data_IF_803184343234
#
_entry.id   IF_803184343234
#
_cell.length_a   1.000
_cell.length_b   1.000
_cell.length_c   1.000
_cell.angle_alpha   90.00
_cell.angle_beta   90.00
_cell.angle_gamma   90.00
#
_symmetry.space_group_name_H-M   'P 1'
#
loop_
_entity.id
_entity.type
_entity.pdbx_description
1 polymer ?
#
# COMPACT_ATOMS: atom_id res chain seq x y z
N UNK A 1 20.27 6.42 25.93
CA UNK A 1 20.68 7.64 25.32
C UNK A 1 21.73 7.34 23.92
N UNK A 2 20.38 7.21 22.95
CA UNK A 2 20.73 6.28 22.10
C UNK A 2 20.66 7.63 20.41
N UNK A 3 22.16 7.36 20.08
CA UNK A 3 22.36 8.57 18.77
C UNK A 3 21.55 7.83 17.88
N UNK A 4 20.36 7.69 17.33
CA UNK A 4 19.76 7.65 16.14
C UNK A 4 20.63 7.82 14.86
N UNK A 5 21.18 6.69 14.14
CA UNK A 5 22.10 6.41 12.98
C UNK A 5 21.03 7.77 11.98
N UNK A 6 21.05 8.83 11.84
CA UNK A 6 20.55 9.56 10.65
C UNK A 6 21.06 8.89 8.87
N UNK A 7 20.42 8.17 8.47
CA UNK A 7 20.76 7.77 7.54
C UNK A 7 20.73 9.19 6.53
N UNK A 8 22.07 8.94 6.31
CA UNK A 8 22.18 10.01 5.32
C UNK A 8 22.87 9.83 4.18
N UNK A 9 22.02 10.38 2.92
CA UNK A 9 22.43 10.30 1.43
C UNK A 9 24.20 10.31 1.22
N UNK A 10 24.70 9.19 0.66
CA UNK A 10 25.97 9.12 0.43
C UNK A 10 26.63 10.28 -0.13
N UNK A 11 27.59 10.88 0.43
CA UNK A 11 28.33 12.20 -0.44
C UNK A 11 27.67 13.13 -1.35
N UNK A 12 27.52 14.09 -0.94
CA UNK A 12 26.96 14.95 -2.48
C UNK A 12 27.88 15.84 -2.00
N UNK A 13 28.96 16.38 -3.20
CA UNK A 13 29.55 17.36 -2.96
C UNK A 13 29.21 19.42 -3.15
N UNK A 14 30.15 19.49 -2.07
CA UNK A 14 29.42 20.60 -2.01
C UNK A 14 28.88 21.51 -2.72
N UNK A 15 29.56 21.82 -4.14
CA UNK A 15 29.02 21.84 -5.56
C UNK A 15 27.71 21.19 -6.46
N UNK A 16 27.06 20.00 -6.28
CA UNK A 16 25.73 19.95 -6.28
C UNK A 16 24.95 20.27 -5.38
N UNK A 17 25.54 19.84 -4.15
CA UNK A 17 24.57 20.43 -3.33
C UNK A 17 24.11 22.33 -3.22
N UNK A 18 25.25 23.14 -3.49
CA UNK A 18 24.87 24.47 -3.94
C UNK A 18 23.82 24.53 -5.04
N UNK A 19 24.39 24.04 -6.45
CA UNK A 19 23.23 24.03 -7.66
C UNK A 19 22.29 23.09 -7.24
N UNK A 20 21.76 22.89 -6.77
CA UNK A 20 20.44 22.07 -6.26
C UNK A 20 19.50 23.21 -5.56
N UNK A 21 20.45 23.84 -4.62
CA UNK A 21 19.47 24.70 -3.56
C UNK A 21 19.00 26.12 -4.45
N UNK A 22 19.84 26.29 -5.75
CA UNK A 22 20.13 27.40 -6.57
C UNK A 22 18.58 27.57 -7.24
N UNK A 23 18.15 26.26 -7.81
CA UNK A 23 17.20 25.36 -8.54
C UNK A 23 16.15 25.46 -7.89
N UNK A 24 16.54 25.22 -6.43
CA UNK A 24 14.82 24.70 -5.98
C UNK A 24 14.73 26.21 -5.62
N UNK A 25 15.32 26.83 -5.13
CA UNK A 25 14.99 28.60 -4.98
C UNK A 25 14.18 29.23 -6.35
N UNK A 26 15.13 29.32 -7.74
CA UNK A 26 14.38 29.77 -8.99
C UNK A 26 12.69 28.79 -9.01
N UNK A 27 12.90 27.69 -8.52
CA UNK A 27 11.43 27.32 -9.00
C UNK A 27 10.45 27.17 -8.33
N UNK A 28 10.46 27.36 -6.88
CA UNK A 28 9.85 27.68 -5.94
C UNK A 28 9.46 28.79 -5.60
N UNK A 29 10.23 30.09 -6.11
CA UNK A 29 10.31 30.69 -5.61
C UNK A 29 10.08 31.00 -4.13
N UNK A 30 11.03 31.05 -3.66
CA UNK A 30 11.38 31.06 -2.05
C UNK A 30 12.44 30.74 -1.65
N UNK A 31 13.16 31.50 -0.71
CA UNK A 31 14.48 31.52 0.16
C UNK A 31 14.13 30.13 0.33
N UNK A 32 16.08 29.32 0.22
CA UNK A 32 16.23 28.28 1.03
C UNK A 32 15.90 28.48 2.41
N UNK A 33 15.90 29.65 3.33
CA UNK A 33 15.49 30.02 4.51
C UNK A 33 13.43 29.34 4.64
N UNK A 34 13.45 29.78 3.68
CA UNK A 34 11.12 29.16 3.98
C UNK A 34 11.45 27.76 3.17
N UNK A 35 12.20 27.14 2.34
CA UNK A 35 12.17 26.05 2.02
C UNK A 35 12.45 25.13 3.54
N UNK A 36 13.83 25.30 3.85
CA UNK A 36 14.14 24.60 5.26
C UNK A 36 13.13 25.09 5.83
N UNK A 37 12.29 25.84 6.37
CA UNK A 37 10.88 26.20 7.67
C UNK A 37 9.70 24.99 7.01
N UNK A 38 9.54 24.73 5.63
CA UNK A 38 8.75 24.55 5.51
C UNK A 38 8.90 23.05 5.16
N UNK A 39 10.02 22.37 5.37
CA UNK A 39 10.18 21.16 5.58
C UNK A 39 10.38 21.00 6.75
N UNK A 40 10.95 21.54 7.84
CA UNK A 40 10.69 21.20 8.99
C UNK A 40 9.31 21.35 9.84
N UNK A 41 8.42 22.31 9.35
CA UNK A 41 7.09 22.33 9.96
C UNK A 41 6.40 21.02 9.45
N UNK A 42 6.94 20.36 7.96
CA UNK A 42 6.22 19.57 7.61
C UNK A 42 7.04 17.93 8.79
N UNK A 43 8.24 17.93 8.96
CA UNK A 43 8.84 17.01 9.50
C UNK A 43 7.99 16.62 10.80
N UNK A 44 7.86 17.92 11.56
CA UNK A 44 6.82 17.77 12.62
C UNK A 44 5.21 16.99 12.99
N UNK A 45 4.99 17.86 11.65
CA UNK A 45 3.20 16.91 11.44
C UNK A 45 3.60 15.24 11.87
N UNK A 46 1.94 15.23 12.89
CA UNK A 46 1.41 13.90 12.68
C UNK A 46 1.57 13.06 11.58
N UNK A 47 2.19 12.17 11.27
CA UNK A 47 2.42 10.70 10.25
C UNK A 47 1.85 9.83 10.73
N UNK A 48 1.03 9.19 9.67
CA UNK A 48 0.36 7.91 9.42
C UNK A 48 0.87 7.00 8.47
N UNK A 49 0.92 5.70 8.85
CA UNK A 49 1.61 4.36 8.10
C UNK A 49 0.12 4.38 7.27
N UNK A 50 0.45 4.12 6.01
CA UNK A 50 -0.73 3.37 5.00
C UNK A 50 -1.13 2.08 5.27
N UNK A 51 -2.22 1.52 4.64
CA UNK A 51 -2.22 0.03 4.82
C UNK A 51 -1.79 -0.64 3.99
N UNK A 52 -1.21 -0.57 2.94
CA UNK A 52 -0.11 -1.00 2.31
C UNK A 52 1.25 -1.33 2.95
N UNK A 53 1.52 -0.47 3.39
CA UNK A 53 3.01 -0.18 3.81
C UNK A 53 2.57 -1.25 5.29
N UNK A 54 1.41 -1.27 6.11
CA UNK A 54 1.68 -1.71 7.18
C UNK A 54 1.56 -3.80 6.74
N UNK A 55 0.08 -3.96 5.59
CA UNK A 55 0.62 -5.17 5.11
C UNK A 55 2.28 -5.50 4.51
N UNK A 56 2.90 -4.93 4.29
CA UNK A 56 4.09 -5.40 3.65
C UNK A 56 4.74 -5.49 4.77
N UNK A 57 5.17 -4.57 6.18
CA UNK A 57 5.81 -4.91 6.97
C UNK A 57 5.24 -6.02 7.78
N UNK A 58 3.91 -6.36 8.27
CA UNK A 58 3.61 -7.77 8.65
C UNK A 58 4.05 -8.84 8.26
N UNK A 59 4.35 -8.69 6.51
CA UNK A 59 4.61 -9.89 5.79
C UNK A 59 6.28 -10.03 6.26
N UNK A 60 6.95 -9.02 6.40
CA UNK A 60 8.10 -9.50 6.29
C UNK A 60 9.06 -9.37 7.84
N UNK A 61 7.74 -9.05 8.84
CA UNK A 61 7.84 -9.25 10.51
C UNK A 61 7.60 -10.59 10.74
N UNK A 62 6.81 -11.35 9.94
CA UNK A 62 6.22 -13.01 10.21
C UNK A 62 7.02 -13.35 9.29
N UNK A 63 8.27 -14.22 9.84
CA UNK A 63 9.18 -15.42 9.44
C UNK A 63 8.33 -16.53 9.07
N UNK A 64 7.15 -16.88 9.93
CA UNK A 64 6.25 -17.98 10.17
C UNK A 64 5.23 -18.22 8.66
N UNK A 65 5.07 -17.63 7.84
CA UNK A 65 4.46 -17.50 7.12
C UNK A 65 4.99 -17.78 5.71
N UNK A 66 5.22 -19.14 5.32
CA UNK A 66 5.71 -19.79 4.14
C UNK A 66 5.38 -18.97 2.71
N UNK A 67 4.48 -18.74 2.12
CA UNK A 67 3.65 -18.21 1.71
C UNK A 67 2.53 -16.60 1.74
N UNK A 68 3.79 -16.14 2.05
CA UNK A 68 3.03 -14.56 1.36
C UNK A 68 2.41 -13.95 0.53
N UNK A 69 1.35 -13.14 0.39
CA UNK A 69 0.64 -13.19 -1.14
C UNK A 69 1.61 -12.39 -1.94
N UNK A 70 1.18 -12.63 -3.17
CA UNK A 70 2.41 -12.06 -4.37
C UNK A 70 1.95 -10.28 -4.69
N UNK A 71 0.73 -10.07 -4.32
CA UNK A 71 0.46 -8.50 -4.59
C UNK A 71 -0.62 -8.41 -3.24
N UNK A 72 -0.42 -7.15 -3.07
CA UNK A 72 -0.89 -6.05 -1.96
C UNK A 72 -1.82 -5.13 -2.92
N UNK A 73 -3.02 -5.60 -2.18
CA UNK A 73 -3.77 -3.83 -2.85
C UNK A 73 -4.93 -4.11 -1.86
N UNK A 74 -6.07 -2.40 -1.76
CA UNK A 74 -7.11 -2.44 -0.84
C UNK A 74 -8.60 -1.75 -1.88
N UNK A 75 -8.92 -1.36 -1.12
CA UNK A 75 -10.11 -1.03 -2.03
C UNK A 75 -9.43 0.66 -3.08
N UNK A 76 -8.47 1.20 -1.99
CA UNK A 76 -8.33 2.26 -3.07
C UNK A 76 -6.99 1.98 -3.67
N UNK A 77 -6.67 2.99 -5.06
CA UNK A 77 -5.63 2.69 -5.25
C UNK A 77 -3.89 2.98 -4.39
N UNK A 78 -3.42 2.23 -4.52
CA UNK A 78 -1.82 2.83 -4.17
C UNK A 78 -1.45 4.28 -3.64
N UNK A 79 -1.09 5.31 -2.95
CA UNK A 79 -0.77 6.23 -3.51
C UNK A 79 1.14 5.58 -3.81
N UNK A 80 1.38 7.24 -4.49
CA UNK A 80 2.13 7.32 -4.86
C UNK A 80 3.52 7.00 -3.94
N UNK A 81 3.61 7.07 -2.62
CA UNK A 81 4.84 6.50 -1.39
C UNK A 81 4.56 5.01 -1.88
N UNK A 82 3.54 4.42 -1.34
CA UNK A 82 3.25 3.10 -0.91
C UNK A 82 3.39 2.44 -2.38
N UNK A 83 3.06 2.86 -3.26
CA UNK A 83 3.18 1.75 -5.09
C UNK A 83 4.91 1.96 -5.42
N UNK A 84 5.41 3.07 -4.78
CA UNK A 84 6.68 3.16 -4.96
C UNK A 84 8.07 2.57 -4.03
N UNK A 85 7.54 2.36 -2.95
CA UNK A 85 8.57 1.59 -1.72
C UNK A 85 8.00 0.18 -2.09
N UNK A 86 6.81 -0.11 -2.41
CA UNK A 86 6.50 -1.74 -2.49
C UNK A 86 7.30 -2.15 -3.86
N UNK A 87 7.32 -1.78 -4.64
CA UNK A 87 8.34 -1.47 -5.62
C UNK A 87 9.63 -1.74 -5.41
N UNK A 88 10.40 -0.81 -4.88
CA UNK A 88 11.81 -0.89 -4.38
C UNK A 88 11.94 -1.53 -3.28
N UNK A 89 11.12 -2.52 -2.75
CA UNK A 89 11.12 -3.51 -2.04
C UNK A 89 11.09 -5.18 -2.95
N UNK A 90 10.62 -4.92 -3.87
CA UNK A 90 10.26 -6.11 -5.03
C UNK A 90 9.91 -7.42 -4.65
N UNK A 91 9.29 -7.05 -3.44
CA UNK A 91 8.94 -9.17 -2.96
C UNK A 91 7.41 -8.97 -3.13
N UNK A 92 6.69 -7.53 -3.63
CA UNK A 92 5.58 -7.48 -3.76
C UNK A 92 4.76 -6.67 -4.85
N UNK A 93 3.83 -7.24 -5.48
CA UNK A 93 3.53 -5.92 -6.74
C UNK A 93 1.63 -5.51 -5.90
N UNK A 94 1.59 -4.35 -6.28
CA UNK A 94 0.40 -3.32 -6.48
C UNK A 94 -0.23 -3.10 -8.26
N UNK A 95 -1.53 -3.67 -7.61
CA UNK A 95 -2.47 -3.67 -8.75
C UNK A 95 -2.50 -2.38 -9.38
N UNK A 96 -2.22 -1.74 -9.02
CA UNK A 96 -2.68 -0.17 -9.16
C UNK A 96 -1.90 1.13 -8.37
N UNK A 97 -1.94 2.11 -9.16
CA UNK A 97 -1.38 3.11 -8.32
C UNK A 97 -2.27 5.12 -8.40
N UNK A 98 -2.97 5.60 -7.99
CA UNK A 98 -3.23 7.20 -8.43
C UNK A 98 -2.35 8.17 -8.38
N UNK A 99 -0.72 7.74 -7.90
CA UNK A 99 0.17 8.77 -7.62
C UNK A 99 0.02 9.85 -7.14
N UNK A 100 -1.40 10.25 -6.32
CA UNK A 100 -0.96 11.45 -5.31
C UNK A 100 -0.06 11.41 -4.38
N UNK A 101 0.55 12.38 -3.84
CA UNK A 101 1.94 12.00 -2.89
C UNK A 101 0.61 12.94 -0.98
N UNK A 102 0.85 12.02 -0.26
CA UNK A 102 0.48 12.27 0.79
C UNK A 102 1.26 12.84 2.00
N UNK A 103 1.37 14.12 2.33
CA UNK A 103 2.26 14.59 2.92
C UNK A 103 1.97 14.27 4.22
N UNK A 104 1.68 13.84 5.29
CA UNK A 104 1.60 12.45 6.42
C UNK A 104 2.19 11.32 6.04
N UNK A 105 2.44 10.93 5.17
CA UNK A 105 3.03 9.24 4.49
C UNK A 105 4.70 8.99 5.80
N UNK A 106 4.20 7.95 6.45
CA UNK A 106 5.87 7.52 7.23
C UNK A 106 5.39 5.92 6.74
N UNK A 107 6.80 5.65 6.41
CA UNK A 107 6.89 4.01 7.03
C UNK A 107 7.55 3.89 8.89
N UNK A 108 6.84 2.62 9.20
CA UNK A 108 7.53 2.45 10.13
C UNK A 108 8.92 2.42 10.59
N UNK A 109 9.47 2.94 11.82
CA UNK A 109 10.76 2.76 12.19
C UNK A 109 11.45 1.63 11.75
N UNK A 110 12.41 1.30 11.86
CA UNK A 110 13.04 -0.30 12.17
C UNK A 110 13.10 -0.96 13.08
N UNK A 111 13.50 0.07 14.51
CA UNK A 111 13.63 0.25 15.53
C UNK A 111 12.07 -0.08 16.05
N UNK A 112 11.43 0.17 15.62
CA UNK A 112 10.42 -0.10 16.18
C UNK A 112 9.41 -1.75 15.81
N UNK A 113 10.03 -2.68 15.21
CA UNK A 113 9.61 -3.99 14.97
C UNK A 113 10.78 -4.84 15.46
N UNK A 114 10.59 -5.74 15.97
CA UNK A 114 11.96 -7.58 16.22
C UNK A 114 11.89 -7.88 14.80
N UNK A 115 12.89 -7.55 14.33
CA UNK A 115 13.34 -8.15 12.62
C UNK A 115 13.92 -9.41 12.53
N UNK A 116 13.98 -10.65 12.01
CA UNK A 116 14.95 -11.63 11.56
C UNK A 116 16.11 -10.56 10.43
N UNK A 117 17.27 -10.74 10.86
CA UNK A 117 18.13 -10.05 10.10
C UNK A 117 18.10 -10.16 8.95
N UNK A 118 17.85 -11.07 7.88
CA UNK A 118 17.58 -11.03 6.47
C UNK A 118 16.67 -10.18 5.98
N UNK A 119 15.89 -9.85 7.12
CA UNK A 119 14.49 -8.83 6.69
C UNK A 119 14.95 -7.53 7.07
N UNK A 120 15.63 -7.34 7.92
CA UNK A 120 16.59 -6.01 8.02
C UNK A 120 17.38 -5.49 7.35
N UNK A 121 18.29 -6.06 6.36
CA UNK A 121 19.06 -6.35 5.29
C UNK A 121 17.76 -5.13 4.39
N UNK A 122 17.25 -6.59 3.83
CA UNK A 122 16.20 -6.27 2.45
C UNK A 122 15.62 -4.88 3.11
N UNK A 123 14.92 -4.83 4.28
CA UNK A 123 14.34 -3.44 4.34
C UNK A 123 15.12 -2.15 4.26
N UNK A 124 16.52 -2.22 4.54
CA UNK A 124 17.75 -0.79 4.34
C UNK A 124 18.00 -0.70 3.17
N UNK A 125 17.98 -1.76 1.90
CA UNK A 125 18.18 -1.87 1.02
C UNK A 125 16.79 -1.23 0.15
N UNK A 126 15.83 -1.41 0.59
CA UNK A 126 14.27 -0.72 0.12
C UNK A 126 14.25 0.44 0.20
N UNK A 127 15.12 0.95 1.63
CA UNK A 127 14.78 2.52 1.77
C UNK A 127 16.14 3.09 1.09
N UNK A 128 17.41 2.84 1.09
CA UNK A 128 18.34 3.42 -0.14
C UNK A 128 17.58 3.62 -1.19
N UNK A 129 16.82 2.37 -1.61
CA UNK A 129 16.56 2.74 -3.40
C UNK A 129 15.72 3.26 -3.12
N UNK A 130 14.57 3.53 -2.52
CA UNK A 130 13.64 4.28 -2.16
C UNK A 130 14.03 5.98 -2.18
N UNK A 131 14.96 6.17 -1.53
CA UNK A 131 15.42 7.77 -1.09
C UNK A 131 16.31 7.66 -2.74
N UNK A 132 17.21 6.62 -3.34
CA UNK A 132 17.51 7.57 -4.45
C UNK A 132 16.22 7.57 -5.90
N UNK A 133 15.56 7.04 -5.53
CA UNK A 133 14.29 7.11 -6.34
C UNK A 133 13.93 8.81 -6.55
N UNK A 134 13.59 8.72 -4.92
CA UNK A 134 12.84 10.18 -4.75
C UNK A 134 13.70 11.37 -5.24
N UNK A 135 15.28 11.18 -4.71
CA UNK A 135 16.14 12.34 -5.37
C UNK A 135 16.23 12.18 -6.98
N UNK A 136 15.80 11.61 -7.69
CA UNK A 136 15.75 11.40 -8.56
C UNK A 136 14.64 11.89 -9.70
N UNK A 137 13.55 11.87 -8.80
CA UNK A 137 12.87 12.48 -9.33
C UNK A 137 12.29 13.70 -8.80
N UNK A 138 12.95 14.56 -8.14
CA UNK A 138 12.82 15.79 -7.23
C UNK A 138 13.81 16.37 -8.61
N UNK A 139 15.07 15.50 -9.07
CA UNK A 139 16.06 16.69 -10.17
C UNK A 139 15.24 16.31 -11.02
N UNK A 140 14.26 15.39 -11.75
CA UNK A 140 13.62 15.38 -12.75
C UNK A 140 12.53 16.77 -13.05
N UNK A 141 11.57 16.55 -11.52
CA UNK A 141 10.73 17.85 -11.49
C UNK A 141 11.00 19.37 -11.38
N UNK A 142 12.61 19.26 -10.95
CA UNK A 142 13.27 20.98 -10.94
C UNK A 142 13.83 20.52 -12.19
N UNK A 143 14.12 19.94 -13.27
CA UNK A 143 14.49 20.08 -14.66
C UNK A 143 13.37 20.19 -15.90
N UNK A 144 12.21 19.78 -15.30
CA UNK A 144 11.03 20.15 -15.94
C UNK A 144 10.67 21.80 -15.79
N UNK A 145 10.33 22.11 -17.55
CA UNK A 145 9.80 23.70 -17.68
C UNK A 145 8.20 23.68 -17.37
N UNK A 146 7.53 22.63 -17.81
CA UNK A 146 6.06 22.93 -17.31
C UNK A 146 5.82 21.59 -16.70
N UNK A 147 4.70 21.76 -15.54
CA UNK A 147 4.29 20.46 -14.57
C UNK A 147 2.71 20.06 -14.90
N UNK A 148 2.64 19.47 -15.87
CA UNK A 148 1.24 18.47 -15.84
C UNK A 148 1.06 18.33 -14.38
N UNK A 149 0.47 18.38 -13.20
CA UNK A 149 -0.06 17.92 -12.26
C UNK A 149 -1.20 17.00 -12.84
N UNK A 150 -1.07 15.96 -13.14
CA UNK A 150 -2.83 14.42 -13.21
C UNK A 150 -3.08 14.80 -12.13
N UNK A 151 -5.00 14.85 -11.94
CA UNK A 151 -5.87 14.85 -11.22
C UNK A 151 -6.15 12.97 -11.02
N UNK A 152 -5.20 11.77 -9.97
CA UNK A 152 -5.58 10.91 -10.83
C UNK A 152 -6.99 10.61 -9.95
N UNK A 153 -7.85 9.84 -9.99
CA UNK A 153 -9.22 9.04 -9.80
C UNK A 153 -8.71 8.47 -8.72
N UNK A 154 -8.73 8.41 -7.80
CA UNK A 154 -8.19 7.51 -6.26
C UNK A 154 -9.12 6.55 -5.88
N UNK A 155 -10.57 6.05 -6.57
CA UNK A 155 -11.15 4.97 -6.09
C UNK A 155 -11.39 4.67 -7.57
N UNK A 156 -11.84 3.50 -7.21
CA UNK A 156 -12.64 2.43 -8.83
C UNK A 156 -13.24 1.70 -8.12
N UNK A 157 -14.48 1.47 -8.04
CA UNK A 157 -15.69 0.59 -8.02
C UNK A 157 -15.33 -0.73 -8.68
N UNK A 158 -14.79 -1.43 -7.98
CA UNK A 158 -14.61 -3.40 -8.12
C UNK A 158 -15.94 -3.95 -8.92
N UNK A 159 -16.59 -3.54 -10.13
CA UNK A 159 -17.21 -4.61 -10.56
C UNK A 159 -16.97 -6.11 -10.84
N UNK A 160 -16.91 -7.10 -9.82
CA UNK A 160 -16.47 -8.38 -10.48
C UNK A 160 -16.74 -9.18 -11.19
N UNK A 161 -15.57 -9.01 -12.46
CA UNK A 161 -15.59 -9.90 -13.21
C UNK A 161 -15.27 -11.10 -13.01
N UNK A 162 -16.10 -11.93 -12.80
CA UNK A 162 -16.05 -13.37 -13.10
C UNK A 162 -15.09 -13.76 -12.22
N UNK A 163 -14.80 -13.98 -11.28
CA UNK A 163 -13.10 -14.99 -10.60
C UNK A 163 -13.25 -16.22 -10.96
N UNK A 164 -12.25 -16.13 -11.66
CA UNK A 164 -11.60 -17.90 -12.17
C UNK A 164 -11.30 -17.75 -11.02
N UNK A 165 -12.04 -19.55 -10.69
CA UNK A 165 -11.82 -20.43 -9.23
C UNK A 165 -10.33 -21.03 -9.00
N UNK A 166 -9.81 -20.21 -8.04
CA UNK A 166 -8.59 -20.72 -7.81
C UNK A 166 -8.41 -22.24 -7.34
N UNK A 167 -7.63 -22.99 -8.02
CA UNK A 167 -7.06 -24.08 -7.99
C UNK A 167 -6.69 -24.55 -6.53
N UNK A 168 -7.78 -24.96 -5.76
CA UNK A 168 -7.30 -25.46 -4.26
C UNK A 168 -6.71 -27.08 -4.39
N UNK A 169 -5.93 -27.31 -3.52
CA UNK A 169 -5.27 -28.26 -3.52
C UNK A 169 -6.07 -29.23 -3.71
N UNK A 170 -6.02 -30.47 -4.40
CA UNK A 170 -6.74 -31.45 -4.55
C UNK A 170 -6.32 -32.26 -2.89
N UNK A 171 -7.39 -32.19 -2.19
CA UNK A 171 -7.76 -32.73 -1.03
C UNK A 171 -8.58 -34.02 -1.39
N UNK A 172 -8.51 -35.02 -1.15
CA UNK A 172 -8.90 -36.08 -1.89
C UNK A 172 -10.78 -36.19 -1.77
N UNK A 173 -11.61 -36.60 -3.14
CA UNK A 173 -12.60 -36.76 -2.95
C UNK A 173 -13.49 -37.67 -2.19
N UNK A 174 -14.51 -37.21 -1.83
CA UNK A 174 -15.35 -37.63 -1.30
C UNK A 174 -17.01 -36.82 -1.88
N UNK A 175 -17.63 -37.43 -2.86
CA UNK A 175 -18.42 -37.11 -3.03
C UNK A 175 -20.03 -36.75 -2.31
N UNK A 176 -20.75 -35.64 -1.56
CA UNK A 176 -22.05 -36.11 -1.11
C UNK A 176 -23.48 -36.70 -2.14
N UNK A 177 -23.48 -37.63 -1.50
CA UNK A 177 -24.90 -37.99 -2.05
C UNK A 177 -25.99 -37.04 -1.62
N UNK A 178 -26.50 -37.07 -2.77
CA UNK A 178 -27.99 -35.86 -3.07
C UNK A 178 -29.58 -36.82 -3.36
N UNK A 179 -29.58 -37.55 -1.99
CA UNK A 179 -30.72 -38.64 -2.41
C UNK A 179 -32.04 -37.99 -0.84
N UNK A 180 -31.20 -36.95 -0.14
CA UNK A 180 -32.49 -36.68 1.15
C UNK A 180 -32.76 -35.40 1.64
N UNK A 181 -33.40 -34.51 0.53
CA UNK A 181 -34.12 -33.16 0.53
C UNK A 181 -34.94 -32.65 0.01
N UNK A 182 -35.80 -33.67 -0.58
CA UNK A 182 -37.16 -33.82 -0.92
C UNK A 182 -38.09 -34.20 -0.59
N UNK A 183 -38.53 -34.15 0.50
CA UNK A 183 -39.68 -34.60 1.35
C UNK A 183 -39.80 -33.62 2.06
N UNK A 184 -39.88 -32.33 2.62
CA UNK A 184 -40.30 -31.41 3.37
C UNK A 184 -40.64 -30.33 3.02
N UNK A 185 -41.26 -29.78 1.65
CA UNK A 185 -41.66 -28.89 1.19
C UNK A 185 -43.26 -28.87 0.56
N UNK A 186 -44.11 -30.15 0.82
CA UNK A 186 -45.43 -30.00 0.20
C UNK A 186 -46.65 -29.67 1.39
N UNK A 187 -46.41 -29.38 2.54
CA UNK A 187 -47.32 -29.30 3.24
C UNK A 187 -47.41 -27.93 3.43
N UNK A 188 -48.30 -26.78 2.59
CA UNK A 188 -48.83 -25.95 2.92
C UNK A 188 -49.55 -25.31 1.57
N UNK A 189 -50.85 -25.97 1.40
CA UNK A 189 -51.70 -24.90 0.47
C UNK A 189 -52.96 -25.77 0.18
N UNK A 190 -53.81 -25.89 0.43
CA UNK A 190 -55.26 -25.73 0.11
C UNK A 190 -56.58 -25.86 1.29
N UNK A 191 -56.63 -24.69 2.00
CA UNK A 191 -57.87 -24.40 1.10
C UNK A 191 -59.48 -24.40 2.11
N UNK A 192 -59.67 -22.93 3.29
CA UNK A 192 -60.62 -23.42 3.65
C UNK A 192 -62.57 -23.85 3.16
N UNK A 193 -63.19 -24.32 3.78
CA UNK A 193 -64.69 -23.43 3.78
C UNK A 193 -65.36 -24.43 4.80
N UNK A 194 -66.31 -23.63 5.16
CA UNK A 194 -67.62 -24.46 6.12
C UNK A 194 -68.02 -25.25 5.82
N UNK A 195 -68.80 -26.04 6.71
CA UNK A 195 -70.23 -26.05 6.97
C UNK A 195 -70.55 -26.93 8.30
N UNK A 196 -71.34 -26.04 9.54
CA UNK A 196 -71.92 -27.10 10.57
C UNK A 196 -73.06 -27.68 10.36
N UNK A 197 -73.68 -28.35 10.79
CA UNK A 197 -74.30 -29.20 11.52
C UNK A 197 -75.65 -30.24 11.25
N UNK A 198 -75.82 -31.10 11.55
CA UNK A 198 -76.31 -31.66 13.61
C UNK A 198 -76.04 -33.44 12.87
N UNK A 199 -75.82 -34.13 14.46
CA UNK A 199 -76.55 -33.78 15.53
C UNK A 199 -75.82 -34.80 16.68
#
# INVERSE_FOLDING_TARGET
>A
MGCGRRLRSKSRTARKARTLLTKLEDTLRKSSAEIESHVRAHAVQSKRIHAEIQLLFYYESNSSILLPPRVICSNKHACFLCNLFIKTHGRFYIRSCHGRLYPRWRIPLLEEMQWPEPATIRMQEAIDELNRQLELKIRQYLDQTCLKISDPQESVIFVPDVYTPSMLSAAAVAEPNIDMAITRATEYSHCSTDKHPPH
#
